data_IF_848381355180
#
_entry.id   IF_848381355180
#
_cell.length_a   1.000
_cell.length_b   1.000
_cell.length_c   1.000
_cell.angle_alpha   90.00
_cell.angle_beta   90.00
_cell.angle_gamma   90.00
#
_symmetry.space_group_name_H-M   'P 1'
#
loop_
_entity.id
_entity.type
_entity.pdbx_description
1 polymer ?
#
# COMPACT_ATOMS: atom_id res chain seq x y z
N UNK A 1 -3.03 25.20 0.93
CA UNK A 1 -3.79 23.96 -0.19
C UNK A 1 -2.83 23.33 -0.89
N UNK A 2 -1.54 24.31 -1.97
CA UNK A 2 -0.96 23.62 -2.28
C UNK A 2 0.25 22.71 -2.00
N UNK A 3 0.49 23.81 -1.14
CA UNK A 3 2.00 22.92 0.07
C UNK A 3 1.66 21.37 0.99
N UNK A 4 0.20 21.80 1.31
CA UNK A 4 0.01 20.29 1.59
C UNK A 4 -0.32 19.03 0.56
N UNK A 5 -0.63 19.23 0.17
CA UNK A 5 -0.69 18.64 -1.80
C UNK A 5 0.86 18.01 -1.92
N UNK A 6 1.55 18.63 -1.97
CA UNK A 6 2.74 18.34 -2.56
C UNK A 6 3.60 17.58 -1.39
N UNK A 7 3.29 17.96 0.05
CA UNK A 7 4.05 17.14 0.90
C UNK A 7 3.19 15.80 1.22
N UNK A 8 1.87 15.45 1.01
CA UNK A 8 1.22 13.96 0.44
C UNK A 8 1.44 13.24 -0.20
N UNK A 9 1.90 14.00 -1.69
CA UNK A 9 2.77 13.56 -2.85
C UNK A 9 3.43 13.04 -2.55
N UNK A 10 4.53 13.99 -1.70
CA UNK A 10 6.06 13.56 -1.36
C UNK A 10 6.14 12.02 -0.67
N UNK A 11 5.44 12.34 0.78
CA UNK A 11 5.43 10.99 1.25
C UNK A 11 4.53 9.53 0.44
N UNK A 12 3.46 9.97 -0.85
CA UNK A 12 3.05 8.78 -0.99
C UNK A 12 4.13 8.35 -2.31
N UNK A 13 4.75 9.12 -3.15
CA UNK A 13 6.37 8.42 -3.67
C UNK A 13 7.34 7.68 -2.92
N UNK A 14 7.37 8.64 -1.82
CA UNK A 14 8.50 7.34 -0.93
C UNK A 14 8.07 6.10 -0.25
N UNK A 15 6.64 5.95 -0.55
CA UNK A 15 6.16 4.72 -0.26
C UNK A 15 6.06 3.69 -0.90
N UNK A 16 6.19 4.53 -2.31
CA UNK A 16 5.64 3.84 -3.50
C UNK A 16 7.51 3.16 -3.93
N UNK A 17 8.41 3.88 -3.87
CA UNK A 17 9.47 3.91 -3.45
C UNK A 17 10.49 2.15 -2.85
N UNK A 18 9.72 2.89 -1.46
CA UNK A 18 10.06 1.49 -0.35
C UNK A 18 8.92 0.30 -0.93
N UNK A 19 7.90 0.35 -1.80
CA UNK A 19 7.35 -0.51 -2.15
C UNK A 19 7.75 -1.21 -3.47
N UNK A 20 8.29 -0.74 -4.38
CA UNK A 20 9.18 -0.70 -5.49
C UNK A 20 10.10 -1.88 -5.13
N UNK A 21 11.58 -1.56 -4.03
CA UNK A 21 11.90 -1.98 -3.52
C UNK A 21 11.70 -3.64 -2.54
N UNK A 22 10.45 -3.94 -2.01
CA UNK A 22 9.95 -4.76 -1.79
C UNK A 22 9.87 -5.76 -2.11
N UNK A 23 8.85 -5.42 -3.47
CA UNK A 23 8.51 -6.38 -4.54
C UNK A 23 9.56 -6.81 -5.27
N UNK A 24 10.98 -6.25 -5.59
CA UNK A 24 11.78 -6.77 -6.17
C UNK A 24 12.51 -7.74 -5.37
N UNK A 25 12.97 -7.39 -4.22
CA UNK A 25 13.02 -8.77 -2.90
C UNK A 25 12.52 -9.63 -3.01
N UNK A 26 11.10 -9.53 -2.83
CA UNK A 26 10.11 -10.47 -2.92
C UNK A 26 10.21 -11.51 -4.27
N UNK A 27 10.79 -10.58 -5.18
CA UNK A 27 10.49 -11.74 -6.54
C UNK A 27 12.10 -12.23 -6.29
N UNK A 28 13.33 -12.06 -5.81
CA UNK A 28 14.24 -12.72 -5.41
C UNK A 28 14.33 -13.83 -4.63
N UNK A 29 13.64 -13.21 -3.59
CA UNK A 29 13.08 -14.19 -2.90
C UNK A 29 12.36 -15.89 -3.00
N UNK A 30 11.51 -15.58 -4.04
CA UNK A 30 10.60 -16.98 -4.60
C UNK A 30 11.36 -17.28 -5.75
N UNK A 31 12.46 -16.65 -6.57
CA UNK A 31 13.08 -17.10 -7.16
C UNK A 31 14.15 -17.98 -6.79
N UNK A 32 14.37 -17.59 -5.86
CA UNK A 32 16.13 -18.56 -5.02
C UNK A 32 15.05 -19.44 -4.26
N UNK A 33 14.20 -19.34 -3.61
CA UNK A 33 13.33 -20.53 -2.88
C UNK A 33 11.53 -20.33 -2.87
N UNK A 34 11.38 -21.30 -3.96
CA UNK A 34 9.84 -21.18 -4.14
C UNK A 34 8.83 -21.73 -2.88
N UNK A 35 9.59 -22.33 -2.23
CA UNK A 35 8.38 -22.86 -1.24
C UNK A 35 8.38 -21.53 0.08
N UNK A 36 9.24 -20.70 -0.60
CA UNK A 36 8.99 -19.35 0.76
C UNK A 36 7.30 -18.58 0.42
N UNK A 37 6.90 -19.06 -0.66
CA UNK A 37 5.88 -18.27 -1.19
C UNK A 37 4.81 -17.98 -0.10
N UNK A 38 4.18 -18.90 0.66
CA UNK A 38 3.27 -19.03 2.24
C UNK A 38 3.96 -17.90 2.60
N UNK A 39 4.81 -17.60 3.17
CA UNK A 39 5.71 -16.73 4.44
C UNK A 39 5.64 -15.71 3.66
N UNK A 40 5.84 -15.49 2.39
CA UNK A 40 5.73 -13.97 1.42
C UNK A 40 4.42 -13.36 1.33
N UNK A 41 3.39 -14.52 0.85
CA UNK A 41 1.94 -13.78 0.96
C UNK A 41 1.25 -13.63 2.16
N UNK A 42 1.77 -13.90 3.21
CA UNK A 42 1.64 -13.68 4.95
C UNK A 42 1.98 -12.32 4.78
N UNK A 43 3.17 -11.85 4.55
CA UNK A 43 3.84 -10.59 4.88
C UNK A 43 2.59 -9.62 4.35
N UNK A 44 2.65 -9.75 3.17
CA UNK A 44 1.72 -9.03 2.10
C UNK A 44 0.56 -8.95 2.61
N UNK A 45 -0.23 -9.76 2.66
CA UNK A 45 -1.49 -9.91 3.75
C UNK A 45 -1.68 -9.26 4.96
N UNK A 46 -0.37 -9.39 5.79
CA UNK A 46 -0.38 -8.59 7.37
C UNK A 46 -0.38 -6.81 6.76
N UNK A 47 0.42 -6.46 5.94
CA UNK A 47 0.66 -5.38 4.99
C UNK A 47 -0.46 -4.49 4.42
N UNK A 48 -1.28 -4.97 3.93
CA UNK A 48 -2.26 -4.78 3.33
C UNK A 48 -3.23 -4.82 4.14
N UNK A 49 -3.83 -5.45 4.58
CA UNK A 49 -4.68 -5.69 6.17
C UNK A 49 -4.30 -4.28 6.94
N UNK A 50 -2.97 -4.38 7.40
CA UNK A 50 -2.77 -3.00 8.16
C UNK A 50 -2.74 -1.63 7.32
N UNK A 51 -2.65 -1.77 6.01
CA UNK A 51 -2.24 -0.72 5.27
C UNK A 51 -4.07 0.06 4.95
N UNK A 52 -5.11 -0.80 4.60
CA UNK A 52 -6.36 -0.88 4.65
C UNK A 52 -7.22 -0.41 6.31
N UNK A 53 -6.67 -1.38 7.38
CA UNK A 53 -6.95 -0.90 8.41
C UNK A 53 -6.69 0.31 9.00
N UNK A 54 -5.58 1.21 8.62
CA UNK A 54 -5.03 2.32 9.35
C UNK A 54 -6.31 3.36 8.36
N UNK A 55 -6.24 3.25 6.84
CA UNK A 55 -7.42 4.14 6.17
C UNK A 55 -8.63 4.44 6.83
N UNK A 56 -9.03 3.02 6.90
CA UNK A 56 -10.65 3.05 7.59
C UNK A 56 -10.64 3.54 9.27
N UNK A 57 -9.66 3.59 10.00
CA UNK A 57 -9.67 4.08 11.77
C UNK A 57 -9.42 5.17 11.44
N UNK A 58 -8.31 6.18 10.52
CA UNK A 58 -8.24 7.39 10.30
C UNK A 58 -9.73 7.85 9.76
N UNK A 59 -10.56 7.47 8.70
CA UNK A 59 -11.55 8.28 8.45
C UNK A 59 -12.77 8.33 9.21
N UNK A 60 -12.60 7.25 10.53
CA UNK A 60 -13.52 6.96 11.32
C UNK A 60 -13.23 8.03 12.81
N UNK A 61 -12.22 8.01 12.53
CA UNK A 61 -11.71 9.31 13.54
C UNK A 61 -12.01 10.33 13.42
N UNK A 62 -12.02 10.53 11.96
CA UNK A 62 -11.47 11.79 11.73
C UNK A 62 -13.35 12.40 10.91
N UNK A 63 -14.42 11.44 10.90
CA UNK A 63 -15.78 11.25 9.99
C UNK A 63 -15.59 11.96 9.04
N UNK A 64 -14.84 11.59 8.11
CA UNK A 64 -14.40 11.71 6.45
C UNK A 64 -14.07 9.78 5.91
N UNK A 65 -14.67 10.01 5.07
CA UNK A 65 -14.88 8.67 4.08
C UNK A 65 -13.53 8.79 3.35
N UNK A 66 -12.58 8.13 3.85
CA UNK A 66 -10.92 8.42 3.08
C UNK A 66 -11.03 7.38 2.07
N UNK A 67 -11.89 5.95 2.03
CA UNK A 67 -12.05 4.94 0.80
C UNK A 67 -13.03 5.86 -0.39
N UNK A 68 -13.68 6.93 0.04
CA UNK A 68 -14.19 7.59 -0.83
C UNK A 68 -13.79 8.02 -1.81
N UNK A 69 -12.53 8.80 -1.77
CA UNK A 69 -11.83 9.63 -2.40
C UNK A 69 -10.93 9.06 -3.31
N UNK A 70 -10.95 7.63 -3.21
CA UNK A 70 -10.45 6.08 -4.43
C UNK A 70 -11.54 6.02 -5.53
N UNK A 71 -11.17 6.26 -6.35
CA UNK A 71 -12.03 5.70 -7.70
C UNK A 71 -11.60 4.23 -8.17
N UNK A 72 -12.38 3.26 -6.94
CA UNK A 72 -11.94 1.70 -7.22
C UNK A 72 -12.41 1.34 -9.22
N UNK A 73 -13.25 2.00 -9.28
CA UNK A 73 -13.37 1.55 -11.02
C UNK A 73 -12.38 1.94 -11.90
N UNK A 74 -11.89 2.99 -11.66
CA UNK A 74 -10.71 3.88 -12.07
C UNK A 74 -8.96 2.56 -11.48
N UNK A 75 -9.33 2.13 -10.55
CA UNK A 75 -8.12 0.99 -10.25
C UNK A 75 -8.00 -0.04 -10.92
N UNK A 76 -9.47 -0.82 -11.42
CA UNK A 76 -9.07 -1.96 -12.28
C UNK A 76 -8.83 -1.52 -13.37
N UNK A 77 -8.20 -0.46 -13.95
CA UNK A 77 -7.49 -0.75 -14.94
C UNK A 77 -5.98 -1.01 -15.13
N UNK A 78 -5.61 -1.54 -14.04
CA UNK A 78 -4.35 -2.25 -14.40
C UNK A 78 -4.02 -3.40 -13.38
#
# INVERSE_FOLDING_TARGET
>A
MKEQDEMVISHLRQALSHLDTALNMTIESLRENPDSKKTVGSIWEEFLGTFFGKVRRKGKESNINLLSLISFPKLRKF
#
